data_IF_551204685983
#
_entry.id   IF_551204685983
#
_cell.length_a   1.000
_cell.length_b   1.000
_cell.length_c   1.000
_cell.angle_alpha   90.00
_cell.angle_beta   90.00
_cell.angle_gamma   90.00
#
_symmetry.space_group_name_H-M   'P 1'
#
loop_
_entity.id
_entity.type
_entity.pdbx_description
1 polymer ?
#
# COMPACT_ATOMS: atom_id res chain seq x y z
N UNK A 1 23.72 -0.79 -8.26
CA UNK A 1 22.60 -0.06 -7.72
C UNK A 1 22.56 1.51 -7.49
N UNK A 2 21.31 2.04 -8.05
CA UNK A 2 21.37 3.70 -7.43
C UNK A 2 20.28 3.49 -6.25
N UNK A 3 20.85 4.12 -5.15
CA UNK A 3 19.73 4.37 -3.56
C UNK A 3 19.10 5.60 -4.14
N UNK A 4 18.25 6.63 -4.14
CA UNK A 4 17.97 7.70 -4.35
C UNK A 4 16.72 8.68 -3.62
N UNK A 5 16.64 9.40 -3.00
CA UNK A 5 15.01 10.21 -2.30
C UNK A 5 15.03 11.24 -3.00
N UNK A 6 13.58 11.44 -3.51
CA UNK A 6 12.88 12.09 -3.89
C UNK A 6 11.92 12.86 -2.81
N UNK A 7 12.39 14.57 -3.09
CA UNK A 7 10.82 14.88 -2.33
C UNK A 7 9.62 14.82 -3.34
N UNK A 8 8.43 14.11 -2.86
CA UNK A 8 7.07 14.58 -3.21
C UNK A 8 6.58 15.57 -2.33
N UNK A 9 5.31 15.85 -3.12
CA UNK A 9 4.79 16.97 -2.41
C UNK A 9 3.74 16.61 -0.87
N UNK A 10 3.77 17.72 -0.29
CA UNK A 10 3.09 17.90 1.00
C UNK A 10 3.90 17.14 2.26
N UNK A 11 5.11 16.81 1.89
CA UNK A 11 5.91 16.41 3.12
C UNK A 11 6.54 14.85 2.75
N UNK A 12 5.77 14.39 1.62
CA UNK A 12 6.31 13.19 1.50
C UNK A 12 7.69 13.02 0.59
N UNK A 13 7.81 11.36 0.89
CA UNK A 13 9.48 11.34 0.41
C UNK A 13 9.18 9.87 -0.43
N UNK A 14 9.93 10.17 -1.64
CA UNK A 14 9.86 8.55 -2.62
C UNK A 14 11.58 7.99 -2.76
N UNK A 15 11.74 6.67 -2.00
CA UNK A 15 13.19 6.10 -2.16
C UNK A 15 13.11 4.86 -3.25
N UNK A 16 13.92 5.47 -4.10
CA UNK A 16 14.16 4.87 -5.43
C UNK A 16 15.35 3.86 -5.02
N UNK A 17 15.07 2.59 -5.42
CA UNK A 17 16.07 1.48 -5.42
C UNK A 17 16.16 0.87 -6.64
N UNK A 18 17.29 1.35 -7.12
CA UNK A 18 17.01 1.14 -8.74
C UNK A 18 18.20 0.33 -9.00
N UNK A 19 18.35 -1.32 -9.57
CA UNK A 19 19.20 -2.17 -10.10
C UNK A 19 19.39 -1.52 -11.15
N UNK A 20 21.09 -1.49 -11.43
CA UNK A 20 21.97 -1.12 -12.99
C UNK A 20 21.72 -2.80 -13.31
N UNK A 21 21.16 -2.15 -14.71
CA UNK A 21 20.98 -3.16 -16.08
C UNK A 21 21.91 -3.42 -16.85
N UNK A 22 23.58 -2.85 -16.67
CA UNK A 22 24.76 -2.97 -17.77
C UNK A 22 25.11 -4.42 -17.54
N UNK A 23 24.70 -5.37 -17.27
CA UNK A 23 24.84 -7.05 -16.31
C UNK A 23 24.07 -7.37 -18.19
N UNK A 24 25.60 -8.01 -18.80
CA UNK A 24 25.51 -8.43 -19.82
C UNK A 24 24.19 -9.85 -20.27
N UNK A 25 23.49 -9.97 -19.29
CA UNK A 25 22.81 -11.34 -18.87
C UNK A 25 21.04 -11.22 -18.95
N UNK A 26 20.81 -10.00 -18.53
CA UNK A 26 19.61 -9.85 -18.57
C UNK A 26 18.71 -10.09 -20.13
N UNK A 27 17.68 -10.85 -19.06
CA UNK A 27 16.63 -11.35 -20.83
C UNK A 27 15.87 -10.01 -20.70
N UNK A 28 15.43 -9.05 -19.67
CA UNK A 28 14.73 -8.19 -20.12
C UNK A 28 15.02 -7.15 -20.10
N UNK A 29 15.32 -5.72 -20.72
CA UNK A 29 16.17 -4.72 -20.34
C UNK A 29 14.84 -3.57 -19.60
N UNK A 30 14.23 -3.67 -19.67
CA UNK A 30 13.09 -3.01 -18.49
C UNK A 30 12.61 -4.20 -17.69
N UNK A 31 12.44 -3.29 -16.45
CA UNK A 31 11.64 -4.32 -15.08
C UNK A 31 10.18 -4.04 -14.44
N UNK A 32 9.71 -4.65 -14.36
CA UNK A 32 8.51 -4.36 -13.45
C UNK A 32 8.80 -3.16 -12.34
N UNK A 33 7.92 -2.33 -11.73
CA UNK A 33 8.25 -1.85 -10.70
C UNK A 33 7.15 -2.17 -9.34
N UNK A 34 7.17 -2.03 -8.23
CA UNK A 34 6.81 -2.00 -7.00
C UNK A 34 6.90 -0.82 -6.35
N UNK A 35 5.80 0.14 -6.41
CA UNK A 35 5.53 0.97 -4.85
C UNK A 35 5.21 0.70 -4.25
N UNK A 36 5.97 0.99 -2.85
CA UNK A 36 5.88 -0.20 -1.67
C UNK A 36 5.55 1.35 -0.59
N UNK A 37 4.15 1.05 0.13
CA UNK A 37 3.98 2.07 1.32
C UNK A 37 3.67 1.31 2.64
N UNK A 38 4.92 1.38 3.27
CA UNK A 38 4.68 0.94 4.98
C UNK A 38 3.29 1.70 5.50
N UNK A 39 2.75 0.36 6.24
CA UNK A 39 2.22 0.90 7.58
C UNK A 39 2.46 1.63 8.70
N UNK A 40 1.76 1.62 9.79
CA UNK A 40 1.73 2.88 11.13
C UNK A 40 0.74 3.26 11.43
N UNK A 41 -0.56 2.85 10.91
CA UNK A 41 -1.80 3.96 11.26
C UNK A 41 -1.78 5.39 10.91
N UNK A 42 -1.24 5.99 9.87
CA UNK A 42 -0.84 7.11 9.55
C UNK A 42 -0.28 7.72 10.78
N UNK A 43 0.13 7.12 11.71
CA UNK A 43 0.62 8.16 12.71
C UNK A 43 2.63 7.75 12.61
N UNK A 44 2.94 7.23 11.38
CA UNK A 44 4.35 6.47 11.86
C UNK A 44 4.59 5.86 10.70
N UNK A 45 6.02 5.31 9.99
CA UNK A 45 5.90 4.03 9.42
C UNK A 45 6.78 3.45 10.00
N UNK A 46 6.29 1.90 9.83
CA UNK A 46 6.69 0.91 9.78
C UNK A 46 7.94 0.27 9.45
N UNK A 47 9.14 0.54 9.93
CA UNK A 47 10.69 -0.14 9.23
C UNK A 47 10.96 -1.01 8.73
N UNK A 48 10.33 -2.29 9.29
CA UNK A 48 10.32 -3.59 8.67
C UNK A 48 9.66 -3.66 7.57
N UNK A 49 8.45 -2.56 7.13
CA UNK A 49 7.51 -2.79 5.87
C UNK A 49 8.22 -1.69 4.87
N UNK A 50 9.53 -1.56 4.89
CA UNK A 50 10.00 -0.26 3.98
C UNK A 50 11.05 -1.00 3.53
N UNK A 51 12.07 -1.02 3.60
CA UNK A 51 13.66 -0.80 3.59
C UNK A 51 13.32 -2.77 3.05
N UNK A 52 13.21 -3.45 4.32
CA UNK A 52 13.36 -4.92 4.02
C UNK A 52 12.50 -5.49 2.93
N UNK A 53 11.19 -4.91 2.89
CA UNK A 53 10.14 -5.54 1.76
C UNK A 53 10.74 -4.61 0.48
N UNK A 54 11.80 -3.82 0.16
CA UNK A 54 12.18 -3.26 -1.13
C UNK A 54 13.02 -4.43 -1.13
N UNK A 55 14.22 -4.74 -0.57
CA UNK A 55 15.13 -5.92 -0.63
C UNK A 55 14.26 -6.96 -1.28
N UNK A 56 13.52 -7.29 -0.53
CA UNK A 56 12.73 -8.80 -1.01
C UNK A 56 11.72 -8.70 -2.17
N UNK A 57 11.53 -7.79 -2.43
CA UNK A 57 11.02 -7.63 -4.40
C UNK A 57 11.88 -7.24 -4.97
N UNK A 58 13.42 -6.65 -5.02
CA UNK A 58 14.98 -6.46 -5.92
C UNK A 58 14.97 -7.76 -5.96
N UNK A 59 14.95 -8.79 -5.01
CA UNK A 59 15.57 -10.01 -5.28
C UNK A 59 14.51 -11.12 -6.47
N UNK A 60 13.52 -10.38 -6.48
CA UNK A 60 12.30 -10.98 -7.64
C UNK A 60 12.45 -10.34 -8.82
N UNK A 61 13.10 -9.24 -8.96
CA UNK A 61 13.68 -8.59 -10.12
C UNK A 61 12.29 -7.06 -10.74
N UNK A 62 12.36 -6.55 -9.41
CA UNK A 62 11.21 -5.96 -9.44
C UNK A 62 12.76 -3.85 -9.31
N UNK A 63 12.74 -3.47 -9.72
CA UNK A 63 12.40 -1.44 -9.84
C UNK A 63 11.62 -1.35 -8.12
N UNK A 64 12.24 -0.99 -7.26
CA UNK A 64 11.37 -1.12 -5.53
C UNK A 64 11.66 0.77 -5.70
N UNK A 65 10.76 1.01 -4.42
CA UNK A 65 10.64 2.38 -4.77
C UNK A 65 9.53 2.97 -3.45
N UNK A 66 10.53 2.93 -2.43
CA UNK A 66 9.37 3.20 -0.72
C UNK A 66 8.66 4.22 -0.88
N UNK A 67 7.57 4.87 -0.80
CA UNK A 67 6.86 5.75 -0.70
C UNK A 67 6.84 6.31 1.13
N UNK A 68 7.61 6.96 1.60
CA UNK A 68 7.04 7.51 2.69
C UNK A 68 6.00 8.54 2.64
N UNK A 69 5.04 7.94 2.87
CA UNK A 69 3.62 8.88 2.50
C UNK A 69 3.39 9.96 3.95
N UNK A 70 2.88 11.27 3.96
CA UNK A 70 2.73 12.34 5.34
C UNK A 70 1.75 11.64 6.44
N UNK A 71 2.95 11.37 7.70
CA UNK A 71 2.40 10.87 8.53
C UNK A 71 1.90 11.34 9.52
N UNK A 72 1.27 11.29 10.63
CA UNK A 72 0.64 12.45 11.84
C UNK A 72 1.70 12.52 12.77
N UNK A 73 2.57 11.76 13.12
CA UNK A 73 3.87 12.14 13.79
C UNK A 73 5.62 12.09 13.46
N UNK A 74 6.54 12.64 13.76
CA UNK A 74 7.64 12.76 13.26
C UNK A 74 8.02 11.90 14.48
N UNK A 75 8.64 10.46 14.27
CA UNK A 75 9.21 9.77 15.27
C UNK A 75 10.73 10.16 16.14
N UNK A 76 11.22 10.74 15.03
CA UNK A 76 12.70 11.46 15.90
C UNK A 76 12.59 12.53 16.39
N UNK A 77 11.21 13.46 16.28
CA UNK A 77 10.48 14.59 17.08
C UNK A 77 9.48 14.90 17.40
N UNK A 78 9.05 13.66 18.76
CA UNK A 78 7.64 13.11 19.06
C UNK A 78 7.04 15.24 19.78
N UNK A 79 8.47 16.09 19.95
CA UNK A 79 7.55 17.05 20.90
C UNK A 79 7.03 17.73 20.06
N UNK A 80 7.08 17.57 18.76
CA UNK A 80 6.26 18.84 17.60
C UNK A 80 4.60 18.28 17.59
N UNK A 81 4.10 17.03 18.39
CA UNK A 81 3.09 16.67 17.88
C UNK A 81 2.57 16.45 16.83
N UNK A 82 1.18 16.28 16.28
CA UNK A 82 0.41 16.43 15.69
C UNK A 82 0.94 17.01 14.07
N UNK A 83 1.26 15.95 13.11
CA UNK A 83 1.60 17.05 11.78
C UNK A 83 0.45 17.25 11.24
N UNK A 84 -0.14 18.23 11.26
CA UNK A 84 -1.53 18.77 10.11
C UNK A 84 -1.17 18.61 9.01
N UNK A 85 0.11 18.65 8.86
CA UNK A 85 -0.07 18.38 6.62
C UNK A 85 -0.14 17.29 6.54
N UNK A 86 -0.62 16.04 7.32
CA UNK A 86 -0.88 14.41 6.62
C UNK A 86 -2.12 14.70 7.15
N UNK A 87 -3.33 15.29 6.46
CA UNK A 87 -4.61 15.71 6.39
C UNK A 87 -4.89 14.78 4.79
N UNK A 88 -5.86 14.27 4.91
CA UNK A 88 -6.10 13.04 3.86
C UNK A 88 -7.09 14.63 2.69
N UNK A 89 -6.45 13.81 1.41
CA UNK A 89 -6.15 12.83 1.20
C UNK A 89 -4.64 13.16 0.65
N UNK A 90 -4.22 14.01 1.61
CA UNK A 90 -2.42 14.03 0.93
C UNK A 90 -1.75 12.71 0.47
N UNK A 91 -2.13 11.80 1.63
CA UNK A 91 -1.39 10.18 1.23
C UNK A 91 -1.60 9.65 -0.24
N UNK A 92 -3.13 10.08 -0.45
CA UNK A 92 -3.35 9.08 -2.22
C UNK A 92 -2.68 10.22 -3.10
N UNK A 93 -2.35 11.75 -2.98
CA UNK A 93 -1.88 12.24 -3.90
C UNK A 93 -0.47 11.78 -4.16
N UNK A 94 -0.15 11.87 -3.21
CA UNK A 94 1.63 11.42 -2.47
C UNK A 94 1.95 10.29 -3.87
N UNK A 95 1.13 8.87 -3.65
CA UNK A 95 1.11 8.01 -4.27
C UNK A 95 0.87 8.11 -5.78
N UNK A 96 0.01 9.04 -6.30
CA UNK A 96 0.04 9.54 -7.54
C UNK A 96 0.99 10.48 -7.94
N UNK A 97 1.62 11.21 -7.38
CA UNK A 97 2.71 11.85 -7.50
C UNK A 97 4.12 10.59 -7.56
N UNK A 98 4.36 10.07 -6.80
CA UNK A 98 5.28 8.70 -7.12
C UNK A 98 5.23 8.08 -8.30
N UNK A 99 3.96 7.93 -8.62
CA UNK A 99 3.62 6.66 -9.88
C UNK A 99 4.14 7.78 -10.97
N UNK A 100 3.59 9.23 -11.12
CA UNK A 100 3.73 10.47 -12.44
C UNK A 100 5.85 10.19 -12.17
N UNK A 101 6.23 10.45 -11.03
CA UNK A 101 7.64 10.40 -11.16
C UNK A 101 8.36 9.03 -11.74
N UNK A 102 7.84 7.83 -11.20
CA UNK A 102 8.38 6.87 -12.14
C UNK A 102 8.18 6.70 -13.44
N UNK A 103 6.85 7.30 -14.31
CA UNK A 103 6.73 7.26 -15.59
C UNK A 103 8.04 7.90 -16.33
N UNK A 104 8.06 9.30 -15.63
CA UNK A 104 8.86 10.48 -15.96
C UNK A 104 10.68 9.92 -16.03
N UNK A 105 10.53 9.20 -15.27
CA UNK A 105 12.19 8.58 -15.20
C UNK A 105 11.87 7.05 -15.60
N UNK A 106 11.41 6.48 -16.23
CA UNK A 106 11.08 5.13 -16.86
C UNK A 106 12.17 4.77 -17.42
N UNK A 107 12.68 5.71 -18.48
CA UNK A 107 14.33 5.05 -19.31
C UNK A 107 15.15 5.19 -18.73
N UNK A 108 15.29 6.38 -18.17
CA UNK A 108 16.31 6.23 -16.97
C UNK A 108 16.77 5.02 -15.69
N UNK A 109 15.69 4.34 -14.88
CA UNK A 109 15.40 3.75 -14.30
C UNK A 109 15.18 2.62 -15.11
N UNK A 110 14.86 2.42 -16.25
CA UNK A 110 14.97 0.50 -16.68
C UNK A 110 13.23 -0.10 -16.16
N UNK A 111 12.36 0.78 -16.16
CA UNK A 111 10.83 0.61 -15.22
C UNK A 111 10.14 0.52 -16.66
N UNK A 112 9.27 -0.66 -16.63
CA UNK A 112 7.99 -1.03 -17.65
C UNK A 112 7.05 -0.75 -16.95
N UNK A 113 7.05 0.15 -17.58
CA UNK A 113 5.70 1.09 -17.44
C UNK A 113 4.18 0.46 -17.51
N UNK A 114 3.82 -0.60 -17.87
CA UNK A 114 2.80 -1.08 -18.11
C UNK A 114 2.75 -2.46 -16.85
N UNK A 115 3.84 -2.86 -16.12
CA UNK A 115 4.12 -3.90 -15.30
C UNK A 115 4.29 -2.78 -13.78
N UNK A 116 3.85 -1.19 -13.37
CA UNK A 116 3.52 -1.35 -11.98
C UNK A 116 3.07 -1.26 -11.22
N UNK A 117 3.70 -2.53 -10.10
CA UNK A 117 2.69 -2.76 -9.23
C UNK A 117 2.51 -1.71 -8.08
N UNK A 118 1.46 -2.02 -6.83
CA UNK A 118 1.72 -1.13 -5.75
C UNK A 118 1.51 -2.30 -4.65
N UNK A 119 2.45 -2.41 -3.40
CA UNK A 119 2.72 -3.17 -2.11
C UNK A 119 2.25 -2.14 -1.08
N UNK A 120 1.29 -2.80 -0.34
CA UNK A 120 0.96 -1.86 1.20
C UNK A 120 0.53 -2.75 2.28
N UNK A 121 0.83 -2.28 3.14
CA UNK A 121 0.66 -2.79 4.51
C UNK A 121 0.48 -2.34 5.27
N UNK A 122 -0.82 -3.12 6.09
CA UNK A 122 -1.78 -2.37 7.20
C UNK A 122 -2.11 -0.73 6.58
N UNK A 123 -2.26 0.63 7.31
CA UNK A 123 -2.25 1.83 6.93
C UNK A 123 -2.36 2.06 5.34
N UNK A 124 -0.69 1.71 4.94
CA UNK A 124 -0.26 2.13 3.80
C UNK A 124 -0.71 1.02 2.63
N UNK A 125 -1.34 -0.14 3.23
CA UNK A 125 -2.21 -0.97 2.18
C UNK A 125 -3.63 -0.13 1.69
N UNK A 126 -4.07 0.71 2.98
CA UNK A 126 -5.25 1.57 2.43
C UNK A 126 -4.46 2.47 1.47
N UNK A 127 -3.57 3.14 1.57
CA UNK A 127 -3.49 4.28 0.14
C UNK A 127 -2.95 3.21 -0.78
N UNK A 128 -2.58 2.36 -1.05
CA UNK A 128 -1.95 1.44 -2.37
C UNK A 128 -3.63 1.19 -2.90
N UNK A 129 -4.39 0.51 -2.12
CA UNK A 129 -6.02 0.24 -2.44
C UNK A 129 -6.98 1.68 -2.45
N UNK A 130 -6.37 2.76 -2.12
CA UNK A 130 -6.91 4.33 -2.64
C UNK A 130 -6.57 4.76 -3.88
N UNK A 131 -5.45 4.59 -4.18
CA UNK A 131 -4.94 4.13 -6.23
C UNK A 131 -5.69 3.13 -6.46
N UNK A 132 -5.62 1.73 -6.31
CA UNK A 132 -6.15 1.11 -7.07
C UNK A 132 -7.42 0.77 -7.86
N UNK A 133 -8.29 1.71 -6.47
CA UNK A 133 -9.66 2.17 -6.70
C UNK A 133 -10.50 3.25 -7.64
N UNK A 134 -9.45 4.96 -7.42
CA UNK A 134 -9.75 5.67 -7.52
C UNK A 134 -8.70 6.31 -8.25
N UNK A 135 -7.98 5.93 -9.14
CA UNK A 135 -6.79 5.91 -10.06
C UNK A 135 -7.10 7.27 -10.85
N UNK A 136 -8.45 7.44 -11.71
CA UNK A 136 -9.10 7.91 -12.31
C UNK A 136 -9.94 8.89 -11.93
N UNK A 137 -10.17 8.99 -10.70
CA UNK A 137 -11.33 10.17 -9.90
C UNK A 137 -10.82 11.41 -10.26
N UNK A 138 -12.12 12.18 -10.44
CA UNK A 138 -11.55 13.31 -10.77
C UNK A 138 -11.16 14.09 -9.51
N UNK A 139 -12.36 13.53 -8.53
CA UNK A 139 -12.34 14.44 -7.04
C UNK A 139 -10.43 14.49 -6.25
N UNK A 140 -9.93 13.40 -7.08
CA UNK A 140 -8.59 13.32 -7.06
C UNK A 140 -7.28 14.14 -7.60
N UNK A 141 -8.02 13.90 -9.12
CA UNK A 141 -6.52 13.89 -10.10
C UNK A 141 -6.91 15.62 -10.57
N UNK A 142 -8.14 16.45 -9.70
CA UNK A 142 -7.94 17.65 -10.23
C UNK A 142 -7.17 18.32 -8.85
N UNK A 143 -6.97 17.96 -8.06
CA UNK A 143 -5.58 18.50 -6.92
C UNK A 143 -4.37 18.07 -6.96
N UNK A 144 -3.72 17.33 -8.43
CA UNK A 144 -2.88 17.36 -8.69
C UNK A 144 -2.00 18.56 -9.19
N UNK A 145 -0.48 18.84 -8.64
CA UNK A 145 0.40 19.75 -9.49
C UNK A 145 0.41 19.65 -10.84
N UNK A 146 -0.15 18.55 -11.51
CA UNK A 146 0.39 18.00 -13.00
C UNK A 146 -1.22 17.49 -13.44
N UNK A 147 -0.66 17.44 -14.83
CA UNK A 147 -2.01 16.67 -15.77
C UNK A 147 -1.37 15.39 -16.12
N UNK A 148 -1.70 14.03 -15.28
CA UNK A 148 -1.35 12.31 -16.10
C UNK A 148 -1.79 12.47 -17.65
N UNK A 149 -1.07 11.74 -18.22
CA UNK A 149 -1.42 11.19 -19.43
C UNK A 149 -2.23 9.91 -19.34
N UNK A 150 -3.37 9.81 -19.51
CA UNK A 150 -4.68 8.36 -19.96
C UNK A 150 -3.56 7.10 -19.30
N UNK A 151 -4.18 6.65 -18.67
CA UNK A 151 -4.11 5.30 -17.53
C UNK A 151 -2.34 5.25 -17.08
N UNK A 152 -2.19 6.66 -17.08
CA UNK A 152 -0.73 6.96 -16.42
C UNK A 152 -0.53 6.52 -14.90
N UNK A 153 -1.82 6.82 -13.84
CA UNK A 153 -1.89 6.46 -12.69
C UNK A 153 -2.68 5.09 -12.35
N UNK A 154 -2.56 4.20 -13.22
CA UNK A 154 -3.50 2.99 -13.41
C UNK A 154 -2.04 2.20 -12.59
N UNK A 155 -2.26 0.96 -11.75
CA UNK A 155 -0.93 0.43 -11.57
C UNK A 155 -1.49 -1.10 -12.14
N UNK A 156 -0.89 -2.13 -12.33
CA UNK A 156 -1.03 -2.98 -13.09
C UNK A 156 -1.59 -4.02 -11.75
N UNK A 157 -1.71 -3.38 -11.04
CA UNK A 157 -2.25 -4.25 -9.68
C UNK A 157 -1.93 -4.12 -8.24
N UNK A 158 -2.42 -4.35 -7.29
CA UNK A 158 -2.19 -4.18 -6.46
C UNK A 158 -1.90 -5.57 -4.72
N UNK A 159 -1.17 -5.13 -3.96
CA UNK A 159 -0.51 -6.32 -3.48
C UNK A 159 -0.77 -6.03 -1.66
N UNK A 160 -1.70 -6.64 -1.10
CA UNK A 160 -2.40 -5.63 0.39
C UNK A 160 -2.19 -6.86 1.12
N UNK A 161 -0.84 -6.67 2.33
CA UNK A 161 -1.25 -7.00 3.59
C UNK A 161 -1.95 -6.74 4.23
N UNK A 162 -2.60 -7.78 5.07
CA UNK A 162 -3.44 -7.30 6.24
C UNK A 162 -3.64 -5.70 6.85
N UNK A 163 -4.86 -5.18 5.24
CA UNK A 163 -5.12 -4.06 4.73
C UNK A 163 -6.16 -3.75 5.75
N UNK A 164 -5.95 -1.98 5.86
CA UNK A 164 -7.07 -1.38 6.72
C UNK A 164 -8.10 -0.82 5.48
N UNK A 165 -9.17 -1.42 5.34
CA UNK A 165 -9.69 -0.79 4.09
C UNK A 165 -10.86 0.33 4.72
N UNK A 166 -11.54 -0.02 5.77
CA UNK A 166 -12.71 0.39 6.05
C UNK A 166 -12.14 1.34 7.16
N UNK A 167 -12.23 2.68 7.62
CA UNK A 167 -11.96 2.83 9.11
C UNK A 167 -13.56 3.41 9.66
N UNK A 168 -14.33 3.01 9.27
CA UNK A 168 -15.29 3.74 9.77
C UNK A 168 -16.73 2.34 9.99
N UNK A 169 -16.04 1.45 10.01
CA UNK A 169 -17.12 0.24 10.29
C UNK A 169 -17.69 0.20 11.83
N UNK A 170 -18.35 1.10 12.57
CA UNK A 170 -18.52 1.39 13.97
C UNK A 170 -19.58 0.05 13.98
N UNK A 171 -20.19 -0.30 13.53
CA UNK A 171 -21.15 -2.02 13.55
C UNK A 171 -19.43 -2.69 13.87
N UNK A 172 -18.64 -3.19 13.15
CA UNK A 172 -17.72 -3.77 13.23
C UNK A 172 -16.96 -3.46 14.64
N UNK A 173 -16.59 -2.27 15.04
CA UNK A 173 -15.88 -1.73 15.90
C UNK A 173 -16.61 -2.52 17.00
N UNK A 174 -17.93 -1.72 17.19
CA UNK A 174 -18.68 -2.32 18.56
C UNK A 174 -18.80 -4.00 18.27
N UNK A 175 -18.65 -4.88 17.49
CA UNK A 175 -18.92 -6.08 17.80
C UNK A 175 -17.15 -6.61 18.21
N UNK A 176 -16.36 -5.42 17.87
CA UNK A 176 -15.28 -6.07 18.69
C UNK A 176 -14.29 -5.01 18.77
N UNK A 177 -14.71 -4.38 19.94
CA UNK A 177 -14.24 -3.48 20.51
C UNK A 177 -12.88 -3.44 21.56
N UNK A 178 -12.41 -5.62 21.40
CA UNK A 178 -11.40 -4.57 22.31
C UNK A 178 -9.90 -4.73 20.85
N UNK A 179 -10.54 -4.72 19.72
CA UNK A 179 -9.12 -4.24 18.59
C UNK A 179 -8.35 -3.24 18.75
N UNK A 180 -7.01 -3.48 18.70
CA UNK A 180 -6.18 -2.17 18.51
C UNK A 180 -7.05 -1.13 17.24
N UNK A 181 -7.77 -1.17 16.54
CA UNK A 181 -7.91 -0.53 15.34
C UNK A 181 -9.14 0.09 16.07
N UNK A 182 -9.71 -0.23 17.19
CA UNK A 182 -10.84 0.71 17.59
C UNK A 182 -10.48 1.93 18.79
N UNK A 183 -9.26 1.19 19.38
CA UNK A 183 -8.78 2.38 20.14
C UNK A 183 -7.85 3.45 19.45
N UNK A 184 -7.32 2.87 18.14
CA UNK A 184 -6.92 4.13 17.46
C UNK A 184 -7.27 4.71 16.75
N UNK A 185 -8.43 4.49 16.18
CA UNK A 185 -9.62 5.14 15.20
C UNK A 185 -9.50 6.88 14.98
N UNK A 186 -9.68 6.62 16.34
CA UNK A 186 -10.25 8.29 17.09
C UNK A 186 -8.79 9.16 16.54
N UNK A 187 -7.56 8.77 16.67
CA UNK A 187 -6.41 9.27 16.43
C UNK A 187 -6.10 9.29 14.94
N UNK A 188 -6.40 8.24 14.64
CA UNK A 188 -6.86 8.25 13.09
C UNK A 188 -6.95 9.71 12.45
N UNK A 189 -8.47 9.45 13.02
CA UNK A 189 -9.72 10.32 12.42
C UNK A 189 -8.92 11.80 12.62
N UNK A 190 -8.06 12.46 13.63
CA UNK A 190 -7.54 13.89 14.49
C UNK A 190 -6.64 13.94 13.41
N UNK A 191 -5.32 12.65 12.66
CA UNK A 191 -4.49 12.69 11.73
C UNK A 191 -5.50 13.22 10.28
N UNK A 192 -5.87 12.23 10.19
CA UNK A 192 -7.35 12.58 8.43
C UNK A 192 -7.61 13.60 8.47
N UNK A 193 -8.36 14.36 9.20
CA UNK A 193 -9.66 15.07 9.46
C UNK A 193 -9.29 16.34 10.05
N UNK A 194 -8.12 16.48 11.10
CA UNK A 194 -8.27 17.13 12.42
C UNK A 194 -9.08 17.61 13.13
N UNK A 195 -9.77 16.29 13.63
CA UNK A 195 -11.44 16.35 13.79
C UNK A 195 -11.18 14.31 14.69
N UNK A 196 -11.36 14.23 16.07
CA UNK A 196 -11.51 13.02 16.66
C UNK A 196 -12.80 12.16 16.13
N UNK A 197 -13.81 12.83 16.46
CA UNK A 197 -15.17 12.56 15.42
C UNK A 197 -15.56 13.45 14.51
N UNK A 198 -14.86 12.91 13.24
CA UNK A 198 -15.13 13.87 11.82
C UNK A 198 -17.42 13.18 11.53
N UNK A 199 -17.24 14.29 10.37
CA UNK A 199 -18.89 14.19 10.25
C UNK A 199 -18.88 12.77 9.12
N UNK A 200 -19.87 12.06 8.69
CA UNK A 200 -20.38 10.83 8.01
C UNK A 200 -19.36 10.66 6.92
N UNK A 201 -19.72 12.10 6.47
CA UNK A 201 -19.24 12.41 4.84
C UNK A 201 -17.60 11.67 5.04
N UNK A 202 -16.67 12.46 6.25
CA UNK A 202 -15.62 12.24 5.93
C UNK A 202 -15.13 10.96 6.57
N UNK A 203 -15.50 9.83 6.80
CA UNK A 203 -15.48 8.79 7.14
C UNK A 203 -16.14 8.00 6.51
N UNK A 204 -16.30 8.45 5.50
CA UNK A 204 -17.18 7.65 4.47
C UNK A 204 -15.94 7.97 3.23
N UNK A 205 -15.71 9.03 2.88
CA UNK A 205 -14.24 9.12 2.13
C UNK A 205 -13.24 8.54 2.28
N UNK A 206 -12.94 7.36 3.41
CA UNK A 206 -11.48 6.85 4.06
C UNK A 206 -12.11 5.80 3.86
N UNK A 207 -13.91 4.81 3.52
CA UNK A 207 -13.93 3.81 2.92
C UNK A 207 -14.14 3.54 1.47
N UNK A 208 -12.98 2.51 1.65
CA UNK A 208 -13.09 1.80 0.44
C UNK A 208 -13.57 0.94 0.02
N UNK A 209 -14.75 0.44 0.97
CA UNK A 209 -15.36 -0.20 -0.09
C UNK A 209 -16.18 0.28 -0.90
N UNK A 210 -16.59 1.34 -0.66
CA UNK A 210 -17.96 1.65 -1.39
C UNK A 210 -17.31 2.47 -2.99
N UNK A 211 -15.63 2.71 -2.70
CA UNK A 211 -15.14 2.93 -4.50
C UNK A 211 -14.58 1.82 -5.45
N UNK A 212 -14.64 0.39 -4.68
CA UNK A 212 -15.07 -0.87 -5.43
C UNK A 212 -15.63 -0.93 -6.46
N UNK A 213 -15.34 -0.71 -7.97
CA UNK A 213 -16.10 -0.04 -9.25
C UNK A 213 -15.12 -1.54 -10.49
N UNK A 214 -15.76 -1.37 -11.92
CA UNK A 214 -15.59 -2.25 -12.69
C UNK A 214 -13.61 -1.48 -13.22
N UNK A 215 -13.79 -0.42 -12.78
CA UNK A 215 -12.55 0.24 -13.16
C UNK A 215 -11.20 -0.47 -12.00
N UNK A 216 -11.34 -0.64 -10.57
CA UNK A 216 -10.79 -1.25 -9.67
C UNK A 216 -9.77 -2.29 -10.58
N UNK A 217 -8.44 -1.62 -9.69
CA UNK A 217 -7.43 -3.03 -10.27
C UNK A 217 -7.34 -3.91 -9.63
N UNK A 218 -7.07 -5.04 -10.63
CA UNK A 218 -6.66 -6.38 -10.14
C UNK A 218 -6.31 -6.51 -8.77
N UNK A 219 -6.21 -7.13 -7.63
CA UNK A 219 -6.02 -7.54 -6.16
C UNK A 219 -5.36 -8.72 -5.78
N UNK A 220 -4.36 -8.88 -4.88
CA UNK A 220 -4.01 -9.55 -3.71
C UNK A 220 -3.72 -9.54 -2.99
N UNK A 221 -4.47 -10.37 -1.98
CA UNK A 221 -4.80 -9.70 -0.15
C UNK A 221 -4.17 -10.87 0.31
N UNK A 222 -3.88 -10.48 1.89
CA UNK A 222 -3.76 -11.51 2.99
C UNK A 222 -3.79 -10.57 4.13
N UNK A 223 -4.06 -11.57 4.87
CA UNK A 223 -4.57 -11.44 6.20
C UNK A 223 -4.14 -12.86 7.46
N UNK A 224 -4.00 -12.64 8.86
CA UNK A 224 -4.24 -13.38 9.74
C UNK A 224 -5.46 -13.14 10.65
N UNK A 225 -6.04 -14.39 10.29
CA UNK A 225 -7.65 -14.60 11.31
C UNK A 225 -7.47 -14.12 12.68
N UNK A 226 -6.25 -14.28 13.07
CA UNK A 226 -6.11 -13.79 14.57
C UNK A 226 -5.23 -12.14 14.85
N UNK A 227 -5.63 -11.56 13.55
CA UNK A 227 -5.06 -10.24 13.83
C UNK A 227 -6.07 -9.65 14.92
N UNK A 228 -5.33 -8.64 15.69
CA UNK A 228 -5.86 -8.23 16.84
C UNK A 228 -5.91 -6.79 16.77
N UNK A 229 -5.03 -6.48 15.58
CA UNK A 229 -5.03 -4.46 15.04
C UNK A 229 -6.37 -4.46 13.86
N UNK A 230 -6.63 -5.44 13.02
CA UNK A 230 -7.02 -5.25 11.82
C UNK A 230 -7.70 -6.30 11.31
N UNK A 231 -9.13 -6.77 11.72
CA UNK A 231 -9.84 -7.63 12.02
C UNK A 231 -9.74 -8.36 10.15
N UNK A 232 -10.01 -9.81 10.07
CA UNK A 232 -9.59 -9.64 8.44
C UNK A 232 -11.10 -10.08 7.53
N UNK A 233 -12.32 -9.92 8.54
CA UNK A 233 -13.17 -8.92 7.46
C UNK A 233 -13.61 -7.66 7.16
N UNK A 234 -12.55 -6.87 7.35
CA UNK A 234 -12.28 -5.52 7.21
C UNK A 234 -11.66 -5.94 5.12
N UNK A 235 -10.89 -6.67 5.01
CA UNK A 235 -10.49 -7.09 3.53
C UNK A 235 -11.51 -8.24 3.03
N UNK A 236 -12.35 -9.12 3.96
CA UNK A 236 -13.42 -10.50 3.09
C UNK A 236 -14.72 -9.39 2.66
N UNK A 237 -14.88 -8.25 3.20
CA UNK A 237 -15.75 -7.71 2.65
C UNK A 237 -15.62 -6.85 1.25
N UNK A 238 -13.65 -6.14 0.85
CA UNK A 238 -13.30 -5.35 -0.23
C UNK A 238 -13.44 -6.97 -0.61
N UNK A 239 -13.11 -7.69 -1.08
CA UNK A 239 -12.53 -8.91 -2.00
C UNK A 239 -14.67 -9.56 -2.57
N UNK A 240 -15.45 -9.22 -1.32
CA UNK A 240 -16.99 -9.56 -1.99
C UNK A 240 -17.24 -8.61 -2.49
N UNK A 241 -17.23 -7.40 -2.28
CA UNK A 241 -17.26 -6.12 -3.42
C UNK A 241 -16.53 -6.32 -5.03
N UNK A 242 -15.13 -6.81 -4.84
CA UNK A 242 -14.51 -6.91 -6.26
C UNK A 242 -15.57 -8.45 -6.52
N UNK A 243 -15.90 -9.03 -6.20
CA UNK A 243 -16.21 -10.62 -6.83
C UNK A 243 -17.37 -9.98 -7.56
N UNK A 244 -18.18 -8.97 -6.30
CA UNK A 244 -19.93 -8.29 -7.55
C UNK A 244 -19.55 -7.51 -8.71
N UNK A 245 -18.32 -6.88 -9.00
CA UNK A 245 -17.86 -5.92 -9.99
C UNK A 245 -16.89 -6.37 -10.75
N UNK A 246 -16.33 -8.15 -10.39
CA UNK A 246 -16.05 -8.54 -11.77
C UNK A 246 -15.02 -8.50 -11.59
N UNK A 247 -13.72 -8.07 -10.45
CA UNK A 247 -12.41 -7.08 -10.38
C UNK A 247 -11.57 -8.62 -10.30
N UNK A 248 -10.86 -8.98 -10.69
CA UNK A 248 -9.60 -9.96 -10.02
C UNK A 248 -9.23 -9.79 -9.02
N UNK A 249 -9.23 -10.83 -7.70
CA UNK A 249 -9.06 -11.06 -6.63
C UNK A 249 -8.84 -12.28 -6.38
N UNK A 250 -7.54 -12.32 -5.41
CA UNK A 250 -7.00 -13.32 -4.68
C UNK A 250 -6.93 -13.66 -3.50
N UNK A 251 -7.53 -13.70 -2.41
CA UNK A 251 -7.10 -13.65 -1.00
C UNK A 251 -6.58 -15.00 -0.52
N UNK A 252 -5.97 -14.53 0.73
CA UNK A 252 -5.03 -15.53 1.15
C UNK A 252 -5.42 -15.47 3.40
N UNK A 253 -6.20 -16.37 3.88
CA UNK A 253 -6.39 -16.14 5.18
C UNK A 253 -5.65 -17.32 5.85
N UNK A 254 -4.26 -17.04 6.32
CA UNK A 254 -3.58 -17.68 7.33
C UNK A 254 -4.62 -18.01 8.47
N UNK A 255 -4.35 -19.05 8.89
CA UNK A 255 -5.22 -19.44 10.67
C UNK A 255 -4.32 -18.67 11.61
N UNK A 256 -3.25 -18.19 11.68
CA UNK A 256 -2.28 -17.71 12.79
C UNK A 256 -1.58 -16.32 12.44
N UNK A 257 -0.78 -15.92 13.31
CA UNK A 257 -0.25 -14.81 12.70
C UNK A 257 0.23 -13.50 13.30
N UNK A 258 -1.28 -12.75 13.43
CA UNK A 258 -1.55 -11.80 13.74
C UNK A 258 -1.47 -10.77 13.08
N UNK A 259 -0.72 -9.70 13.14
CA UNK A 259 -0.58 -8.28 12.59
C UNK A 259 0.60 -7.37 12.63
N UNK A 260 1.07 -6.96 11.34
CA UNK A 260 2.52 -6.38 10.70
C UNK A 260 3.68 -7.47 10.75
N UNK A 261 3.44 -8.35 10.03
CA UNK A 261 4.54 -9.37 9.90
C UNK A 261 5.44 -8.78 8.95
N UNK A 262 5.20 -8.06 8.02
CA UNK A 262 5.75 -7.63 6.92
C UNK A 262 6.44 -8.73 6.06
N UNK A 263 7.38 -9.20 5.78
CA UNK A 263 7.76 -10.46 4.95
C UNK A 263 7.77 -11.75 5.54
N UNK A 264 7.47 -11.46 6.97
CA UNK A 264 7.56 -12.72 7.77
C UNK A 264 9.00 -13.72 7.63
N UNK A 265 10.50 -13.29 7.63
CA UNK A 265 11.54 -13.58 6.96
C UNK A 265 12.39 -12.97 7.82
N UNK A 266 14.05 -13.44 8.04
CA UNK A 266 14.91 -12.77 8.61
C UNK A 266 15.36 -11.61 8.40
N UNK A 267 14.68 -10.67 7.48
CA UNK A 267 14.86 -9.18 7.05
C UNK A 267 13.50 -8.95 8.31
N UNK A 268 12.76 -9.31 8.19
CA UNK A 268 11.57 -8.45 9.47
C UNK A 268 11.69 -8.91 10.66
N UNK A 269 11.83 -10.37 10.96
CA UNK A 269 11.44 -10.76 12.37
C UNK A 269 12.35 -10.39 13.49
N UNK A 270 12.46 -10.20 14.55
CA UNK A 270 13.52 -9.74 15.41
C UNK A 270 14.52 -11.09 16.08
N UNK A 271 13.24 -12.91 16.14
CA UNK A 271 13.59 -13.51 16.64
C UNK A 271 13.23 -14.62 15.36
N UNK A 272 13.96 -16.00 15.12
CA UNK A 272 13.82 -16.42 14.14
C UNK A 272 12.33 -17.57 14.19
N UNK A 273 12.19 -17.56 15.70
CA UNK A 273 10.94 -18.25 15.88
C UNK A 273 9.69 -17.83 15.89
N UNK A 274 9.38 -16.52 15.52
CA UNK A 274 8.76 -15.82 14.67
C UNK A 274 8.20 -16.18 13.77
N UNK A 275 9.40 -16.53 12.60
CA UNK A 275 8.66 -16.95 11.28
C UNK A 275 7.69 -18.09 11.26
N UNK A 276 6.60 -17.80 10.59
CA UNK A 276 5.55 -18.84 10.53
C UNK A 276 5.85 -19.59 8.90
N UNK A 277 5.90 -20.76 9.05
CA UNK A 277 6.74 -21.30 7.58
C UNK A 277 4.93 -21.04 6.29
N UNK A 278 3.81 -21.03 7.03
CA UNK A 278 2.85 -20.71 6.22
C UNK A 278 2.61 -19.51 5.56
N UNK A 279 3.06 -18.26 6.71
CA UNK A 279 2.55 -16.73 6.17
C UNK A 279 3.79 -16.29 5.51
N UNK A 280 5.07 -17.09 5.91
CA UNK A 280 6.03 -16.54 5.14
C UNK A 280 6.57 -16.95 3.60
N UNK A 281 5.30 -17.70 3.00
CA UNK A 281 5.34 -18.13 1.90
C UNK A 281 4.61 -16.95 0.63
N UNK A 282 3.54 -15.93 1.96
CA UNK A 282 3.09 -14.83 0.82
C UNK A 282 3.42 -14.51 0.04
N UNK A 283 4.94 -13.88 0.01
CA UNK A 283 5.49 -13.38 -0.73
C UNK A 283 5.57 -13.74 -2.44
N UNK A 284 6.29 -14.94 -2.53
CA UNK A 284 6.15 -16.01 -3.45
C UNK A 284 4.92 -16.41 -3.80
N UNK A 285 3.22 -16.58 -3.02
CA UNK A 285 2.01 -16.55 -3.83
C UNK A 285 1.68 -15.21 -4.59
N UNK A 286 2.04 -14.05 -4.01
CA UNK A 286 2.15 -12.74 -4.39
C UNK A 286 2.56 -12.60 -6.20
N UNK A 287 4.10 -13.16 -6.25
CA UNK A 287 4.71 -12.93 -7.07
C UNK A 287 4.29 -14.13 -8.05
N UNK A 288 3.69 -15.51 -7.88
CA UNK A 288 3.17 -16.30 -8.78
C UNK A 288 1.38 -15.51 -9.43
N UNK A 289 1.07 -15.00 -8.19
CA UNK A 289 0.19 -14.30 -8.86
C UNK A 289 0.32 -13.17 -10.12
N UNK A 290 1.31 -11.75 -9.78
CA UNK A 290 2.12 -11.66 -10.38
C UNK A 290 2.31 -11.53 -11.88
N UNK A 291 2.84 -12.88 -12.21
CA UNK A 291 3.38 -13.65 -13.22
C UNK A 291 2.17 -13.88 -14.14
N UNK A 292 1.11 -14.28 -13.38
CA UNK A 292 -0.11 -15.22 -14.32
C UNK A 292 -0.60 -13.67 -14.85
N UNK A 293 -0.63 -12.76 -14.69
CA UNK A 293 -0.95 -11.44 -15.02
C UNK A 293 -0.28 -11.21 -16.35
N UNK A 294 0.87 -10.98 -15.90
CA UNK A 294 1.55 -10.73 -17.42
C UNK A 294 1.49 -11.40 -18.65
N UNK A 295 1.39 -12.89 -18.52
CA UNK A 295 0.65 -13.90 -19.50
C UNK A 295 -0.77 -13.61 -20.23
N UNK A 296 -1.48 -12.46 -19.83
CA UNK A 296 -2.63 -12.37 -19.87
C UNK A 296 -2.64 -11.03 -21.08
N UNK A 297 -1.66 -10.29 -20.89
CA UNK A 297 -1.41 -9.09 -21.34
C UNK A 297 -0.78 -8.86 -22.86
N UNK A 298 0.31 -10.35 -22.86
CA UNK A 298 1.21 -10.94 -24.16
C UNK A 298 0.16 -11.40 -25.58
#
# INVERSE_FOLDING_TARGET
MICKEFEISGGGKLTAYVQDSQIYYQVYKKKPAMIICPGGAYMIHATRESEPAAVEFMAKGFQCFVLYYSVGTDREHPEKGINYGAKYPVQVLQIMEAMHLIHEHAEEWQVDTENIFVTGFSAGAHVCASLGTRWNDPELTEKLSFVPEPEELKPAGMVLAYPMLCLNDDAFIAQYPESAMAEQTSTVYEILFHDRTPSDSQKESVNLLRYVSEETVPAFIWNCIDDPVVNCRNAMRFVENCLEKGVACEYHLFDHGGHGLAGNNVLTVMDRSEIDPAVSQWTDLAMAWIRGRKNERS
#
